data_IF_175579730686
#
_entry.id   IF_175579730686
#
_cell.length_a   1.000
_cell.length_b   1.000
_cell.length_c   1.000
_cell.angle_alpha   90.00
_cell.angle_beta   90.00
_cell.angle_gamma   90.00
#
_symmetry.space_group_name_H-M   'P 1'
#
loop_
_entity.id
_entity.type
_entity.pdbx_description
1 polymer ?
#
# COMPACT_ATOMS: atom_id res chain seq x y z
N UNK A 1 -16.58 -11.71 21.78
CA UNK A 1 -16.57 -13.18 20.58
C UNK A 1 -16.92 -11.99 18.74
N UNK A 2 -18.17 -11.35 19.64
CA UNK A 2 -18.69 -11.22 18.17
C UNK A 2 -18.58 -8.97 18.17
N UNK A 3 -16.99 -8.59 18.72
CA UNK A 3 -16.69 -7.47 19.18
C UNK A 3 -16.77 -6.60 17.89
N UNK A 4 -15.95 -7.03 16.78
CA UNK A 4 -15.73 -7.04 15.69
C UNK A 4 -17.12 -6.59 14.73
N UNK A 5 -18.28 -7.13 14.61
CA UNK A 5 -19.39 -6.81 14.51
C UNK A 5 -20.00 -5.21 15.13
N UNK A 6 -19.53 -5.44 16.05
CA UNK A 6 -20.38 -3.69 17.10
C UNK A 6 -19.38 -2.67 16.38
N UNK A 7 -20.39 -1.60 15.82
CA UNK A 7 -19.77 -0.46 15.51
C UNK A 7 -19.52 0.24 16.63
N UNK A 8 -18.13 0.70 16.67
CA UNK A 8 -17.80 1.48 17.75
C UNK A 8 -17.89 2.79 17.81
N UNK A 9 -17.83 3.55 19.00
CA UNK A 9 -17.97 5.06 19.23
C UNK A 9 -16.86 6.08 17.60
N UNK A 10 -17.77 6.88 17.95
CA UNK A 10 -16.65 7.44 16.12
C UNK A 10 -15.52 8.29 16.87
N UNK A 11 -15.37 8.51 18.43
CA UNK A 11 -13.68 8.67 18.91
C UNK A 11 -12.71 7.67 18.50
N UNK A 12 -13.27 6.16 18.39
CA UNK A 12 -12.63 5.38 18.68
C UNK A 12 -12.33 4.84 17.07
N UNK A 13 -12.94 5.14 16.16
CA UNK A 13 -13.02 5.15 14.98
C UNK A 13 -12.02 5.26 13.90
N UNK A 14 -10.94 6.38 14.21
CA UNK A 14 -9.60 6.59 14.18
C UNK A 14 -8.92 5.89 14.53
N UNK A 15 -8.61 4.89 15.27
CA UNK A 15 -7.84 3.76 16.10
C UNK A 15 -7.76 3.07 14.76
N UNK A 16 -9.47 1.81 14.47
CA UNK A 16 -9.53 0.97 13.74
C UNK A 16 -8.87 1.68 12.10
N UNK A 17 -8.84 3.04 11.75
CA UNK A 17 -8.64 3.70 10.51
C UNK A 17 -7.24 3.21 10.28
N UNK A 18 -6.23 3.91 11.46
CA UNK A 18 -5.29 3.42 11.63
C UNK A 18 -4.76 1.75 11.29
N UNK A 19 -5.19 0.96 11.80
CA UNK A 19 -4.44 -0.11 12.13
C UNK A 19 -5.25 -0.67 10.71
N UNK A 20 -6.48 -0.58 9.58
CA UNK A 20 -6.74 -0.62 9.03
C UNK A 20 -5.16 -0.54 7.38
N UNK A 21 -5.10 0.60 7.67
CA UNK A 21 -4.22 1.51 6.54
C UNK A 21 -2.86 1.01 6.89
N UNK A 22 -2.21 0.70 8.13
CA UNK A 22 -1.08 -0.24 7.88
C UNK A 22 -1.03 -1.23 7.31
N UNK A 23 -2.04 -2.07 7.92
CA UNK A 23 -2.30 -3.46 7.20
C UNK A 23 -2.13 -3.67 5.77
N UNK A 24 -2.79 -2.31 4.95
CA UNK A 24 -3.15 -2.19 3.73
C UNK A 24 -1.98 -1.80 3.30
N UNK A 25 -1.17 -0.52 3.92
CA UNK A 25 0.65 -0.84 3.38
C UNK A 25 1.40 -1.69 3.66
N UNK A 26 1.56 -2.82 4.03
CA UNK A 26 2.10 -4.01 4.40
C UNK A 26 1.57 -5.00 3.47
N UNK A 27 0.64 -5.27 2.84
CA UNK A 27 0.05 -5.70 1.87
C UNK A 27 0.46 -5.01 0.54
N UNK A 28 0.57 -4.06 0.34
CA UNK A 28 1.11 -3.29 -1.03
C UNK A 28 2.41 -3.47 -1.29
N UNK A 29 3.18 -3.46 -0.30
CA UNK A 29 4.70 -3.43 -0.12
C UNK A 29 5.18 -5.38 -0.12
N UNK A 30 3.83 -5.87 0.19
CA UNK A 30 4.24 -7.55 0.04
C UNK A 30 3.68 -8.13 -1.61
N UNK A 31 3.05 -7.38 -2.00
CA UNK A 31 2.78 -7.45 -3.56
C UNK A 31 3.87 -6.86 -3.61
N UNK A 32 4.38 -5.93 -3.87
CA UNK A 32 5.78 -5.26 -4.77
C UNK A 32 6.94 -6.59 -4.51
N UNK A 33 7.32 -7.07 -3.04
CA UNK A 33 8.29 -8.07 -2.75
C UNK A 33 7.86 -9.27 -3.58
N UNK A 34 6.76 -9.85 -3.56
CA UNK A 34 6.25 -10.84 -4.54
C UNK A 34 6.66 -10.59 -5.89
N UNK A 35 5.97 -9.75 -6.60
CA UNK A 35 6.57 -9.53 -7.72
C UNK A 35 8.18 -9.44 -8.44
N UNK A 36 8.90 -8.86 -7.42
CA UNK A 36 10.04 -9.21 -7.56
C UNK A 36 10.86 -10.50 -7.30
N UNK A 37 10.58 -11.55 -6.42
CA UNK A 37 10.75 -12.28 -6.30
C UNK A 37 10.15 -13.39 -7.22
N UNK A 38 9.35 -13.33 -8.14
CA UNK A 38 8.44 -14.08 -8.43
C UNK A 38 8.34 -13.73 -10.07
N UNK A 39 8.28 -12.56 -10.53
CA UNK A 39 7.59 -12.50 -11.35
C UNK A 39 8.65 -11.32 -12.36
N UNK A 40 9.14 -10.57 -11.69
CA UNK A 40 9.99 -9.28 -12.59
C UNK A 40 10.99 -10.24 -13.53
N UNK A 41 11.17 -9.28 -14.18
CA UNK A 41 12.36 -9.86 -15.21
C UNK A 41 13.30 -8.75 -15.98
N UNK A 42 12.67 -7.62 -15.02
CA UNK A 42 13.34 -6.18 -15.92
C UNK A 42 13.31 -5.52 -14.46
N UNK A 43 13.91 -4.26 -14.70
CA UNK A 43 14.09 -3.33 -13.03
C UNK A 43 13.01 -2.37 -13.01
N UNK A 44 11.92 -3.21 -12.97
CA UNK A 44 10.14 -2.50 -12.93
C UNK A 44 9.22 -2.99 -12.50
N UNK A 45 8.38 -2.53 -11.62
CA UNK A 45 7.55 -3.00 -11.33
C UNK A 45 6.25 -2.15 -10.91
N UNK A 46 5.25 -3.08 -11.27
CA UNK A 46 3.71 -1.99 -11.24
C UNK A 46 2.59 -2.66 -10.16
N UNK A 47 2.04 -1.97 -9.92
CA UNK A 47 0.86 -2.29 -8.76
C UNK A 47 0.03 -1.17 -8.60
N UNK A 48 -1.65 -1.49 -8.46
CA UNK A 48 -2.33 -0.71 -8.04
C UNK A 48 -2.89 -0.52 -6.79
N UNK A 49 -2.55 0.62 -6.32
CA UNK A 49 -2.82 1.06 -4.76
C UNK A 49 -3.17 2.01 -4.58
N UNK A 50 -4.37 1.65 -3.69
CA UNK A 50 -5.86 3.19 -2.99
C UNK A 50 -4.78 4.04 -2.95
N UNK A 51 -5.62 4.74 -3.51
CA UNK A 51 -5.18 6.66 -3.30
C UNK A 51 -5.11 6.37 -1.67
N UNK A 52 -6.23 6.40 -0.83
CA UNK A 52 -6.11 6.28 0.92
C UNK A 52 -4.84 6.45 1.36
N UNK A 53 -3.53 5.07 1.05
CA UNK A 53 -2.42 5.03 1.11
C UNK A 53 -1.51 4.90 0.52
N UNK A 54 -2.04 5.64 -0.68
CA UNK A 54 -0.48 5.68 -1.60
C UNK A 54 0.64 6.49 -0.96
N UNK A 55 0.43 7.68 -0.59
CA UNK A 55 1.52 8.33 0.33
C UNK A 55 2.80 7.96 1.12
N UNK A 56 1.78 7.09 2.14
CA UNK A 56 2.35 6.43 3.01
C UNK A 56 3.16 4.55 2.19
N UNK A 57 2.83 4.46 1.24
CA UNK A 57 3.08 3.09 0.74
C UNK A 57 4.74 4.05 -0.33
N UNK A 58 4.79 5.14 -1.03
CA UNK A 58 5.60 5.69 -1.36
C UNK A 58 6.65 6.58 -0.26
N UNK A 59 6.54 6.55 0.76
CA UNK A 59 7.50 7.05 1.81
C UNK A 59 8.04 5.98 2.15
N UNK A 60 7.51 4.47 2.00
CA UNK A 60 8.03 3.10 2.09
C UNK A 60 8.75 2.87 1.23
N UNK A 61 8.73 2.81 0.08
CA UNK A 61 9.76 2.63 -1.15
C UNK A 61 10.50 3.74 -1.70
N UNK A 62 10.47 4.39 -1.01
CA UNK A 62 11.50 5.75 -1.43
C UNK A 62 12.39 5.55 0.31
N UNK A 63 12.44 5.21 0.95
CA UNK A 63 13.19 4.58 1.98
C UNK A 63 14.31 3.56 1.89
N UNK A 64 13.30 2.25 0.80
CA UNK A 64 13.87 1.46 0.26
C UNK A 64 15.20 1.53 -0.90
N UNK A 65 15.21 2.95 -1.14
CA UNK A 65 15.81 3.24 -2.33
C UNK A 65 15.37 3.27 -3.61
N UNK A 66 13.96 2.62 -4.07
CA UNK A 66 13.61 2.43 -5.07
C UNK A 66 12.49 4.04 -5.83
N UNK A 67 13.16 4.23 -7.08
CA UNK A 67 12.65 5.44 -7.43
C UNK A 67 11.40 5.06 -8.06
N UNK A 68 10.32 5.97 -8.11
CA UNK A 68 8.64 5.58 -7.75
C UNK A 68 8.37 6.77 -9.12
N UNK A 69 7.41 6.31 -9.96
CA UNK A 69 6.61 6.43 -10.96
C UNK A 69 4.98 6.26 -10.47
N UNK A 70 3.83 7.41 -11.08
CA UNK A 70 2.70 7.16 -10.62
C UNK A 70 2.47 7.67 -11.61
N UNK A 71 1.07 7.04 -11.93
CA UNK A 71 0.13 6.95 -12.99
C UNK A 71 -0.89 7.22 -13.12
N UNK A 72 -1.72 8.08 -12.89
CA UNK A 72 -2.61 9.07 -12.99
C UNK A 72 -4.52 8.43 -13.78
N UNK A 73 -3.47 7.67 -13.79
CA UNK A 73 -5.44 6.87 -14.80
C UNK A 73 -6.41 6.48 -14.15
N UNK A 74 -6.70 7.03 -13.16
CA UNK A 74 -7.74 6.55 -12.54
C UNK A 74 -8.20 5.83 -11.65
N UNK A 75 -7.03 4.79 -11.44
CA UNK A 75 -6.71 3.78 -10.27
C UNK A 75 -5.31 3.66 -9.99
N UNK A 76 -4.56 4.57 -9.55
CA UNK A 76 -3.63 4.69 -8.59
C UNK A 76 -2.61 3.57 -8.95
N UNK A 77 -1.58 3.41 -9.93
CA UNK A 77 -0.52 2.77 -10.29
C UNK A 77 0.77 3.23 -9.81
N UNK A 78 1.32 3.03 -8.99
CA UNK A 78 2.89 3.41 -9.08
C UNK A 78 3.42 2.04 -9.30
N UNK A 79 4.05 2.86 -10.03
CA UNK A 79 5.60 1.90 -10.49
C UNK A 79 6.93 1.90 -9.80
N UNK A 80 7.55 1.10 -9.61
CA UNK A 80 9.00 1.30 -9.13
C UNK A 80 10.10 1.08 -9.93
N UNK A 81 10.98 1.52 -9.91
CA UNK A 81 12.10 1.08 -10.73
C UNK A 81 13.72 1.18 -9.90
N UNK A 82 14.62 0.91 -10.12
CA UNK A 82 15.97 0.42 -9.44
C UNK A 82 17.14 0.39 -10.51
#
# INVERSE_FOLDING_TARGET
DIDYLTLPPAECANYYIEKNIEREVDKAIDGFARQLHEVAIERTISQVVPAAIRDRVIDKLNSLGYNINISDFGVGIITITW
#
